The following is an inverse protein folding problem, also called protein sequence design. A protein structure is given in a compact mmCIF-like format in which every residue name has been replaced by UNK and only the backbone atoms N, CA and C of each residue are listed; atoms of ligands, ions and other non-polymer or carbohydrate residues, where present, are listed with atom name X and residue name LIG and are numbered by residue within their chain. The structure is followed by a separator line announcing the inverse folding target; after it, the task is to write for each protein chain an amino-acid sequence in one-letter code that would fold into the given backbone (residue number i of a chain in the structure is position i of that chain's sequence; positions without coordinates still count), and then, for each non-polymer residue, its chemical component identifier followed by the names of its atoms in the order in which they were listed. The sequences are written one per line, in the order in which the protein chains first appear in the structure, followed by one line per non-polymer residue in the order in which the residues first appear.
data_IF_852633471600
#
_entry.id   IF_852633471600
#
_cell.length_a   1.000
_cell.length_b   1.000
_cell.length_c   1.000
_cell.angle_alpha   90.00
_cell.angle_beta   90.00
_cell.angle_gamma   90.00
#
_symmetry.space_group_name_H-M   'P 1'
#
loop_
_entity.id
_entity.type
_entity.pdbx_description
1 polymer ?
#
# COMPACT_ATOMS: atom_id res chain seq x y z
N UNK A 1 -28.21 8.59 16.30
CA UNK A 1 -27.34 7.84 16.73
C UNK A 1 -26.38 6.69 16.50
N UNK A 2 -27.26 5.54 16.24
CA UNK A 2 -26.88 4.23 16.17
C UNK A 2 -25.80 4.16 14.11
N UNK A 3 -26.83 4.78 13.31
CA UNK A 3 -25.99 5.08 12.24
C UNK A 3 -24.22 5.64 12.15
N UNK A 4 -23.98 6.92 13.01
CA UNK A 4 -22.83 7.03 12.58
C UNK A 4 -21.84 6.50 12.95
N UNK A 5 -22.18 5.39 14.35
CA UNK A 5 -21.45 4.56 15.18
C UNK A 5 -20.90 3.39 13.99
N UNK A 6 -22.21 2.41 13.77
CA UNK A 6 -21.96 1.27 11.98
C UNK A 6 -21.65 1.80 11.16
N UNK A 7 -21.22 3.12 10.82
CA UNK A 7 -20.86 3.86 10.08
C UNK A 7 -19.32 3.89 10.15
N UNK A 8 -18.65 4.21 11.14
CA UNK A 8 -17.97 3.95 12.00
C UNK A 8 -16.84 3.16 11.86
N UNK A 9 -17.53 2.19 12.68
CA UNK A 9 -17.15 0.45 12.96
C UNK A 9 -17.08 0.13 11.40
N UNK A 10 -17.82 -0.07 10.47
CA UNK A 10 -17.70 -0.44 8.78
C UNK A 10 -16.68 0.25 8.08
N UNK A 11 -16.79 1.36 8.42
CA UNK A 11 -14.99 2.04 7.56
C UNK A 11 -14.36 1.49 8.12
N UNK A 12 -14.02 1.60 9.59
CA UNK A 12 -12.73 0.69 10.58
C UNK A 12 -12.79 -0.28 10.08
N UNK A 13 -13.22 -1.15 9.82
CA UNK A 13 -13.66 -2.67 9.56
C UNK A 13 -13.12 -2.83 8.67
N UNK A 14 -13.10 -2.05 7.26
CA UNK A 14 -12.96 -1.74 6.13
C UNK A 14 -11.83 -1.30 5.93
N UNK A 15 -11.00 -0.68 6.88
CA UNK A 15 -9.40 -0.22 7.06
C UNK A 15 -8.55 -1.25 7.20
N UNK A 16 -9.04 -2.42 8.13
CA UNK A 16 -8.62 -3.21 8.55
C UNK A 16 -8.16 -4.59 7.63
N UNK A 17 -9.49 -4.51 6.86
CA UNK A 17 -9.51 -5.97 5.50
C UNK A 17 -8.58 -5.93 4.61
N UNK A 18 -7.95 -4.10 4.31
CA UNK A 18 -7.18 -4.19 3.41
C UNK A 18 -5.92 -4.03 3.96
N UNK A 19 -5.60 -3.92 4.92
CA UNK A 19 -4.22 -4.42 5.65
C UNK A 19 -3.93 -5.75 5.65
N UNK A 20 -5.18 -6.30 6.12
CA UNK A 20 -4.75 -7.90 6.13
C UNK A 20 -4.53 -8.85 5.15
N UNK A 21 -5.59 -8.19 4.03
CA UNK A 21 -5.67 -8.94 2.53
C UNK A 21 -4.34 -8.87 1.66
N UNK A 22 -3.22 -7.27 2.04
CA UNK A 22 -1.94 -6.93 1.78
C UNK A 22 -1.47 -8.15 2.44
N UNK A 23 -1.64 -8.39 4.12
CA UNK A 23 -0.51 -9.14 4.56
C UNK A 23 -0.54 -10.56 4.10
N UNK A 24 -1.95 -11.26 3.81
CA UNK A 24 -1.57 -12.25 3.31
C UNK A 24 -1.67 -12.67 2.24
N UNK A 25 -1.84 -11.92 1.38
CA UNK A 25 -1.08 -11.79 0.00
C UNK A 25 0.31 -11.76 -0.43
N UNK A 26 0.97 -10.88 0.69
CA UNK A 26 2.15 -10.99 0.80
C UNK A 26 2.84 -12.25 1.36
N UNK A 27 2.44 -12.63 2.62
CA UNK A 27 3.50 -14.19 2.80
C UNK A 27 3.21 -14.97 1.65
N UNK A 28 2.10 -15.22 0.95
CA UNK A 28 1.77 -16.09 0.29
C UNK A 28 2.97 -15.44 -1.07
N UNK A 29 2.81 -14.55 -1.75
CA UNK A 29 3.78 -14.11 -3.11
C UNK A 29 5.20 -13.49 -2.70
N UNK A 30 5.39 -13.20 -1.69
CA UNK A 30 7.26 -12.69 -0.95
C UNK A 30 7.58 -13.10 0.01
N UNK A 31 6.75 -14.49 0.86
CA UNK A 31 7.13 -14.78 1.83
C UNK A 31 7.06 -14.47 3.45
N UNK A 32 7.24 -12.96 3.50
CA UNK A 32 7.60 -12.13 4.49
C UNK A 32 6.64 -10.78 4.48
N UNK A 33 6.32 -10.23 5.35
CA UNK A 33 5.36 -9.56 5.41
C UNK A 33 5.66 -8.57 6.82
N UNK A 34 6.57 -7.21 6.49
CA UNK A 34 6.39 -6.20 8.16
C UNK A 34 4.74 -5.20 7.55
N UNK A 35 4.32 -4.80 8.81
CA UNK A 35 3.17 -4.09 9.14
C UNK A 35 3.55 -2.98 10.32
N UNK A 36 3.31 -1.76 9.74
CA UNK A 36 3.89 -0.52 10.46
C UNK A 36 3.04 -1.25 11.88
N UNK A 37 4.09 -1.25 13.04
CA UNK A 37 3.79 -1.24 14.68
C UNK A 37 2.74 -1.09 14.90
N UNK A 38 2.27 0.46 14.66
CA UNK A 38 0.91 0.98 15.32
C UNK A 38 -0.49 0.32 14.67
N UNK A 39 -0.55 -0.36 13.53
CA UNK A 39 -1.41 -1.29 13.10
C UNK A 39 -1.35 -2.59 13.86
N UNK A 40 -0.25 -3.21 14.69
CA UNK A 40 -0.14 -4.63 14.90
C UNK A 40 -1.33 -5.03 16.04
N UNK A 41 -1.93 -3.86 17.09
CA UNK A 41 -3.06 -4.08 18.06
C UNK A 41 -4.53 -4.23 17.03
N UNK A 42 -4.58 -3.73 15.96
CA UNK A 42 -5.50 -3.55 15.28
C UNK A 42 -5.96 -4.86 15.37
N UNK A 43 -7.32 -5.56 14.94
CA UNK A 43 -8.41 -6.69 14.82
C UNK A 43 -9.13 -6.88 13.45
N UNK A 44 -8.68 -7.50 12.79
CA UNK A 44 -9.44 -8.04 11.40
C UNK A 44 -9.88 -9.80 11.70
N UNK A 45 -11.06 -9.73 11.53
CA UNK A 45 -11.88 -10.94 11.78
C UNK A 45 -11.25 -12.21 12.82
N UNK A 46 -11.05 -11.49 13.98
CA UNK A 46 -10.77 -11.70 15.57
C UNK A 46 -8.83 -12.07 15.33
N UNK A 47 -8.20 -11.40 14.50
CA UNK A 47 -7.14 -11.70 14.29
C UNK A 47 -6.07 -10.92 14.43
N UNK A 48 -5.01 -10.66 15.02
CA UNK A 48 -4.66 -9.06 15.63
C UNK A 48 -3.85 -8.81 14.41
N UNK A 49 -3.73 -8.12 13.66
CA UNK A 49 -2.64 -7.33 12.12
C UNK A 49 -1.55 -7.91 12.49
N UNK A 50 -1.02 -7.42 13.33
CA UNK A 50 0.52 -8.12 14.17
C UNK A 50 0.79 -9.50 13.20
N UNK A 51 0.19 -10.31 13.99
CA UNK A 51 0.13 -11.86 14.10
C UNK A 51 0.48 -12.50 11.86
N UNK A 52 0.19 -11.27 11.24
CA UNK A 52 0.63 -11.76 9.87
C UNK A 52 2.09 -10.89 9.70
N UNK A 53 2.44 -9.84 10.06
CA UNK A 53 3.91 -9.27 10.64
C UNK A 53 5.13 -10.20 11.00
N UNK A 54 6.09 -9.80 10.60
CA UNK A 54 7.61 -9.86 11.20
C UNK A 54 7.62 -9.56 12.61
N UNK A 55 8.13 -9.89 13.43
CA UNK A 55 8.36 -8.86 14.87
C UNK A 55 9.07 -8.11 14.72
N UNK A 56 10.19 -8.33 14.16
CA UNK A 56 10.66 -7.01 13.65
C UNK A 56 11.75 -7.14 12.09
N UNK A 57 11.74 -5.57 11.62
CA UNK A 57 11.95 -4.98 10.47
C UNK A 57 13.24 -5.54 10.68
N UNK A 58 13.98 -6.44 9.84
CA UNK A 58 15.27 -6.89 9.41
C UNK A 58 16.28 -5.57 8.65
N UNK A 59 17.37 -5.39 9.06
CA UNK A 59 18.48 -4.50 7.96
C UNK A 59 18.08 -4.71 6.35
N UNK A 60 17.47 -4.00 6.14
CA UNK A 60 17.44 -4.01 4.63
C UNK A 60 18.47 -3.33 3.87
N UNK A 61 18.76 -3.72 2.93
CA UNK A 61 19.98 -3.59 2.07
C UNK A 61 19.74 -1.99 1.28
N UNK A 62 19.64 -1.22 2.29
CA UNK A 62 19.58 0.95 2.29
C UNK A 62 19.97 1.22 3.01
N UNK A 63 19.99 2.35 3.16
CA UNK A 63 20.55 3.17 4.10
C UNK A 63 20.04 3.45 5.37
N UNK A 64 20.11 3.74 6.55
CA UNK A 64 19.52 4.04 7.78
C UNK A 64 18.34 4.80 7.86
N UNK A 65 18.37 6.30 7.02
CA UNK A 65 17.03 7.06 7.06
C UNK A 65 15.96 6.53 5.91
N UNK A 66 16.44 5.67 4.90
CA UNK A 66 15.35 5.09 3.81
C UNK A 66 14.67 3.28 4.87
N UNK A 67 15.72 3.45 5.54
CA UNK A 67 14.80 2.26 6.55
C UNK A 67 13.75 2.11 7.46
N UNK A 68 14.30 3.82 7.89
CA UNK A 68 13.27 4.42 9.55
C UNK A 68 12.02 4.65 8.39
N UNK A 69 12.19 5.35 7.12
CA UNK A 69 10.72 5.49 6.53
C UNK A 69 9.85 3.87 5.98
N UNK A 70 10.60 3.24 5.89
CA UNK A 70 9.87 1.53 5.29
C UNK A 70 9.16 1.14 6.62
N UNK A 71 9.81 1.56 8.02
CA UNK A 71 9.26 0.97 9.35
C UNK A 71 7.56 1.94 9.45
N UNK A 72 7.22 2.99 8.65
CA UNK A 72 6.34 3.77 8.66
C UNK A 72 5.43 3.60 7.80
N UNK A 73 5.43 2.54 6.87
CA UNK A 73 4.77 2.37 5.66
C UNK A 73 4.08 1.17 6.32
N UNK A 74 2.27 1.21 5.55
CA UNK A 74 1.63 0.35 6.50
C UNK A 74 2.05 -0.99 5.81
N UNK A 75 2.06 -1.23 4.85
CA UNK A 75 2.54 -2.70 4.86
C UNK A 75 3.85 -2.88 3.51
N UNK A 76 4.94 -3.56 4.16
CA UNK A 76 5.92 -4.08 3.02
C UNK A 76 5.92 -5.61 2.69
N UNK A 77 6.30 -5.87 2.20
CA UNK A 77 6.15 -7.42 1.41
C UNK A 77 8.00 -7.27 1.29
N UNK A 78 8.42 -8.23 2.11
CA UNK A 78 9.92 -8.93 2.01
C UNK A 78 10.15 -10.31 1.39
N UNK A 79 11.22 -10.51 0.67
CA UNK A 79 11.59 -11.47 -0.29
C UNK A 79 13.25 -12.18 -0.08
N UNK A 80 13.36 -13.23 0.07
CA UNK A 80 14.75 -13.66 -0.05
C UNK A 80 15.74 -12.94 1.35
N UNK A 81 16.85 -12.41 1.03
CA UNK A 81 17.63 -11.85 1.74
C UNK A 81 17.21 -10.34 2.07
N UNK A 82 15.94 -10.08 3.07
CA UNK A 82 15.63 -9.04 3.44
C UNK A 82 14.99 -7.95 1.95
N UNK A 83 15.02 -8.30 1.11
CA UNK A 83 14.65 -7.50 0.18
C UNK A 83 13.59 -7.13 0.45
N UNK A 84 13.18 -5.95 -0.02
CA UNK A 84 12.12 -5.22 -0.07
C UNK A 84 11.03 -5.69 -1.51
N UNK A 85 10.31 -6.17 -2.08
CA UNK A 85 9.54 -6.78 -2.73
C UNK A 85 8.44 -5.39 -3.38
N UNK A 86 7.74 -5.03 -2.22
CA UNK A 86 7.03 -4.11 -2.77
C UNK A 86 6.54 -3.37 -1.56
N UNK A 87 6.01 -1.92 -1.63
CA UNK A 87 5.73 -1.22 -0.23
C UNK A 87 4.12 -0.62 -0.57
N UNK A 88 3.42 -0.64 0.53
CA UNK A 88 2.20 -0.09 0.37
C UNK A 88 1.73 0.93 1.15
N UNK A 89 1.28 1.71 0.85
CA UNK A 89 0.26 3.04 2.06
C UNK A 89 -1.27 2.87 1.73
N UNK A 90 -2.16 2.93 2.83
CA UNK A 90 -3.45 1.97 2.86
C UNK A 90 -4.22 3.42 3.22
N UNK A 91 -4.73 4.60 2.12
CA UNK A 91 -5.04 5.93 2.34
C UNK A 91 -6.82 5.64 1.80
N UNK A 92 -7.43 5.29 2.69
CA UNK A 92 -8.79 5.16 2.84
C UNK A 92 -9.32 6.37 3.20
N UNK A 93 -8.91 6.85 4.89
CA UNK A 93 -9.95 7.84 5.85
C UNK A 93 -8.90 9.30 5.51
N UNK A 94 -7.58 8.60 5.60
CA UNK A 94 -6.40 9.47 5.77
C UNK A 94 -5.77 10.21 4.30
N UNK A 95 -4.83 11.51 5.13
CA UNK A 95 -4.93 12.41 3.92
C UNK A 95 -3.95 11.27 2.73
N UNK A 96 -3.94 11.39 1.35
CA UNK A 96 -3.34 11.21 0.67
C UNK A 96 -1.89 11.47 0.27
N UNK A 97 -2.22 12.81 0.98
CA UNK A 97 -0.31 13.87 0.82
C UNK A 97 0.77 12.71 1.48
N UNK A 98 -0.04 11.97 3.19
CA UNK A 98 0.85 11.75 4.19
C UNK A 98 1.54 10.41 3.60
N UNK A 99 0.44 9.74 3.16
CA UNK A 99 1.22 8.41 2.15
C UNK A 99 2.05 8.34 1.08
N UNK A 100 1.97 9.74 -0.05
CA UNK A 100 2.70 9.79 -0.75
C UNK A 100 3.93 10.72 -0.65
N UNK A 101 3.82 11.57 0.70
CA UNK A 101 5.37 11.56 0.77
C UNK A 101 5.94 11.02 1.85
N UNK A 102 5.79 9.93 2.51
CA UNK A 102 6.86 8.89 2.85
C UNK A 102 7.31 7.85 1.66
N UNK A 103 6.46 8.22 0.64
CA UNK A 103 6.71 7.38 -1.09
C UNK A 103 8.00 8.11 -1.45
N UNK A 104 7.68 9.23 -1.29
CA UNK A 104 8.44 10.12 -1.82
C UNK A 104 9.70 10.09 -1.22
N UNK A 105 9.74 10.31 0.17
CA UNK A 105 11.01 10.79 0.94
C UNK A 105 11.69 9.18 0.57
N UNK A 106 11.61 8.00 0.61
CA UNK A 106 11.53 6.38 0.09
C UNK A 106 12.53 6.89 -1.02
N UNK A 107 11.91 7.67 -2.22
CA UNK A 107 12.17 7.51 -3.83
C UNK A 107 13.53 8.44 -3.52
N UNK A 108 13.65 9.65 -2.62
CA UNK A 108 14.56 10.72 -2.38
C UNK A 108 16.08 9.86 -1.72
N UNK A 109 15.62 8.80 -1.06
CA UNK A 109 16.82 7.94 0.12
C UNK A 109 17.35 7.14 -1.07
N UNK A 110 16.41 6.65 -1.90
CA UNK A 110 16.44 5.32 -2.83
C UNK A 110 16.53 6.12 -4.59
N UNK A 111 17.64 6.59 -4.86
CA UNK A 111 16.90 6.94 -6.32
C UNK A 111 16.66 5.85 -7.35
N UNK A 112 17.75 4.78 -7.27
CA UNK A 112 17.60 3.49 -8.21
C UNK A 112 16.75 1.94 -7.26
N UNK A 113 15.31 2.75 -6.76
CA UNK A 113 14.10 1.98 -6.24
C UNK A 113 14.14 0.98 -6.89
N UNK A 114 14.36 -0.62 -6.61
CA UNK A 114 14.11 -1.55 -7.69
C UNK A 114 12.47 -2.12 -7.81
N UNK A 115 12.01 -2.07 -6.44
CA UNK A 115 10.60 -2.06 -5.85
C UNK A 115 9.70 -1.36 -6.07
N UNK A 116 7.98 -1.82 -6.63
CA UNK A 116 6.82 -1.42 -6.81
C UNK A 116 6.55 -0.39 -5.37
N UNK A 117 5.87 0.34 -5.53
CA UNK A 117 5.34 1.25 -3.79
C UNK A 117 4.37 2.01 -5.41
N UNK A 118 3.24 1.39 -4.26
CA UNK A 118 1.69 1.29 -4.28
C UNK A 118 1.38 2.02 -3.06
N UNK A 119 -0.21 2.75 -3.57
CA UNK A 119 -1.15 3.44 -2.52
C UNK A 119 -2.46 3.00 -2.86
N UNK A 120 -2.85 1.95 -1.76
CA UNK A 120 -4.11 1.64 -1.77
C UNK A 120 -5.41 2.61 -1.37
N UNK A 121 -6.51 2.71 -1.83
CA UNK A 121 -7.15 3.78 -2.18
C UNK A 121 -8.39 3.55 -2.43
N UNK A 122 -10.13 3.96 -1.85
CA UNK A 122 -11.42 3.66 -2.97
C UNK A 122 -10.86 4.43 -3.96
N UNK A 123 -12.06 3.90 -4.80
CA UNK A 123 -12.05 4.33 -6.47
C UNK A 123 -12.62 6.05 -6.39
N UNK A 124 -13.53 6.50 -5.61
CA UNK A 124 -13.84 7.47 -5.25
C UNK A 124 -12.81 8.48 -5.08
N UNK A 125 -11.65 8.33 -4.40
CA UNK A 125 -10.47 9.12 -4.25
C UNK A 125 -9.31 9.49 -5.68
N UNK A 126 -9.48 8.78 -6.68
CA UNK A 126 -8.67 8.41 -7.72
C UNK A 126 -8.55 10.14 -8.29
N UNK A 127 -9.56 10.72 -8.27
CA UNK A 127 -9.19 12.33 -8.01
C UNK A 127 -8.37 12.91 -7.88
N UNK A 128 -8.26 12.93 -6.25
CA UNK A 128 -7.21 13.17 -5.29
C UNK A 128 -5.77 12.51 -5.33
N UNK A 129 -5.70 11.71 -5.44
CA UNK A 129 -4.16 11.14 -5.69
C UNK A 129 -3.27 11.64 -7.03
N UNK A 130 -4.38 11.37 -8.02
CA UNK A 130 -4.28 12.47 -9.31
C UNK A 130 -3.62 13.62 -9.37
N UNK A 131 -4.13 14.52 -8.88
CA UNK A 131 -4.15 16.12 -8.15
C UNK A 131 -2.78 16.23 -7.51
N UNK A 132 -2.44 15.31 -6.31
CA UNK A 132 -1.14 15.02 -5.85
C UNK A 132 0.21 14.72 -6.35
N UNK A 133 0.01 14.09 -7.12
CA UNK A 133 1.32 13.47 -7.82
C UNK A 133 1.26 13.87 -9.23
N UNK A 134 0.31 15.12 -9.35
CA UNK A 134 0.72 16.05 -10.60
C UNK A 134 1.18 17.21 -10.21
N UNK A 135 1.55 17.41 -8.89
CA UNK A 135 2.61 18.39 -8.03
C UNK A 135 3.95 18.63 -8.84
N UNK A 136 4.84 19.98 -8.40
CA UNK A 136 6.12 19.74 -9.54
C UNK A 136 7.08 19.03 -8.40
N UNK A 137 6.44 19.23 -7.52
CA UNK A 137 7.94 17.90 -6.10
C UNK A 137 7.73 17.20 -6.58
N UNK A 138 6.41 16.17 -6.87
CA UNK A 138 6.56 14.78 -6.72
C UNK A 138 6.75 14.54 -8.31
N UNK A 139 6.40 15.07 -9.50
CA UNK A 139 6.96 14.91 -10.78
C UNK A 139 8.64 15.27 -10.93
N UNK A 140 9.28 16.22 -10.30
CA UNK A 140 10.47 16.22 -9.98
C UNK A 140 11.19 15.32 -9.75
N UNK A 141 10.77 14.15 -8.31
CA UNK A 141 10.93 13.19 -7.69
C UNK A 141 10.72 11.78 -9.03
N UNK A 142 10.00 11.94 -10.03
CA UNK A 142 9.50 10.75 -11.11
C UNK A 142 8.32 10.14 -10.03
N UNK A 143 7.76 10.08 -9.01
CA UNK A 143 6.81 9.63 -8.12
C UNK A 143 6.00 9.69 -8.67
N UNK A 144 5.41 10.65 -9.42
CA UNK A 144 4.31 10.08 -10.88
C UNK A 144 4.51 8.79 -11.58
N UNK A 145 5.71 8.53 -12.16
CA UNK A 145 6.26 7.42 -12.83
C UNK A 145 6.50 6.06 -12.16
N UNK A 146 6.85 6.29 -10.73
CA UNK A 146 7.39 4.80 -9.72
C UNK A 146 5.86 4.67 -8.97
N UNK A 147 4.75 5.39 -8.48
CA UNK A 147 3.78 5.49 -7.60
C UNK A 147 2.34 4.44 -8.17
N UNK A 148 2.06 3.19 -7.82
CA UNK A 148 0.89 3.09 -8.92
C UNK A 148 0.08 2.85 -7.60
N UNK A 149 -1.19 2.30 -8.33
CA UNK A 149 -2.71 2.64 -6.97
C UNK A 149 -3.16 1.23 -7.29
N UNK A 150 -4.00 0.62 -6.12
CA UNK A 150 -4.75 -0.45 -6.13
C UNK A 150 -5.92 0.22 -5.69
N UNK A 151 -7.11 -0.02 -6.31
CA UNK A 151 -8.19 0.19 -5.46
C UNK A 151 -8.83 -1.20 -5.15
N UNK A 152 -9.14 0.01 -3.23
CA UNK A 152 -9.44 -1.26 -2.34
C UNK A 152 -10.80 -2.18 -2.92
N UNK A 153 -11.76 -2.04 -3.72
CA UNK A 153 -13.18 -2.39 -4.38
C UNK A 153 -12.77 -3.52 -5.20
N UNK A 154 -11.62 -3.03 -6.00
CA UNK A 154 -11.16 -4.42 -6.66
C UNK A 154 -9.95 -5.06 -5.91
N UNK A 155 -9.12 -4.84 -4.93
CA UNK A 155 -8.37 -5.76 -4.09
C UNK A 155 -9.35 -6.32 -3.50
N UNK A 156 -10.52 -6.22 -2.68
CA UNK A 156 -11.41 -7.25 -1.78
C UNK A 156 -12.25 -7.99 -2.99
N UNK A 157 -12.17 -7.47 -3.69
CA UNK A 157 -13.01 -8.47 -5.17
C UNK A 157 -12.21 -9.83 -5.41
N UNK A 158 -10.78 -9.79 -5.71
CA UNK A 158 -10.48 -10.56 -6.37
C UNK A 158 -9.01 -11.34 -5.47
N UNK A 159 -8.81 -10.59 -4.13
CA UNK A 159 -8.04 -11.36 -3.77
C UNK A 159 -8.46 -12.72 -3.06
N UNK A 160 -9.19 -13.50 -2.87
CA UNK A 160 -9.25 -15.11 -2.91
C UNK A 160 -8.76 -15.70 -3.80
N UNK A 161 -9.06 -15.06 -5.51
CA UNK A 161 -8.59 -15.27 -6.76
C UNK A 161 -6.84 -15.52 -6.63
N UNK A 162 -6.50 -14.93 -6.39
CA UNK A 162 -4.93 -14.18 -6.17
C UNK A 162 -4.41 -14.81 -5.24
N UNK A 163 -4.77 -15.42 -3.96
CA UNK A 163 -4.54 -16.08 -3.09
C UNK A 163 -4.47 -17.59 -3.50
N UNK A 164 -5.20 -17.81 -4.28
CA UNK A 164 -5.69 -19.18 -4.48
C UNK A 164 -4.56 -19.78 -5.81
N UNK A 165 -4.56 -19.04 -6.14
CA UNK A 165 -3.91 -18.85 -8.27
C UNK A 165 -2.97 -18.40 -8.40
N UNK A 166 -2.36 -17.28 -7.82
CA UNK A 166 -1.08 -16.30 -8.21
C UNK A 166 -0.01 -16.88 -7.39
N UNK A 167 0.71 -17.06 -8.40
CA UNK A 167 2.30 -17.47 -8.31
C UNK A 167 3.57 -16.57 -7.85
N UNK A 168 3.47 -15.33 -8.18
CA UNK A 168 4.22 -14.09 -7.66
C UNK A 168 3.61 -12.65 -8.18
N UNK A 169 4.39 -11.55 -7.96
CA UNK A 169 3.99 -10.32 -7.80
C UNK A 169 3.37 -9.58 -9.00
N UNK A 170 3.06 -10.05 -10.35
CA UNK A 170 2.22 -9.77 -11.29
C UNK A 170 0.86 -10.02 -11.37
N UNK A 171 0.55 -10.81 -9.99
CA UNK A 171 -0.82 -11.11 -9.75
C UNK A 171 -1.32 -9.59 -8.96
N UNK A 172 -0.57 -9.06 -8.23
CA UNK A 172 -1.12 -7.85 -7.61
C UNK A 172 -0.80 -6.69 -8.68
N UNK A 173 0.35 -6.43 -9.33
CA UNK A 173 0.45 -5.84 -11.00
C UNK A 173 -0.54 -5.47 -11.65
N UNK A 174 -1.29 -6.59 -11.71
CA UNK A 174 -2.81 -6.86 -12.34
C UNK A 174 -3.68 -6.16 -12.38
N UNK A 175 -3.83 -5.45 -10.79
CA UNK A 175 -4.53 -4.77 -10.54
C UNK A 175 -4.27 -3.07 -10.34
N UNK A 176 -3.04 -2.83 -10.65
CA UNK A 176 -2.76 -1.28 -10.46
C UNK A 176 -2.61 -0.50 -11.55
N UNK A 177 -2.79 0.59 -11.59
CA UNK A 177 -2.70 1.81 -12.03
C UNK A 177 -2.15 2.91 -11.90
N UNK A 178 -1.67 3.52 -13.40
CA UNK A 178 -0.81 4.97 -12.68
C UNK A 178 -1.55 5.94 -13.14
N UNK A 179 -0.78 7.19 -13.21
CA UNK A 179 -1.33 8.09 -13.60
C UNK A 179 -2.03 8.33 -15.14
N UNK A 180 -1.24 7.27 -16.38
CA UNK A 180 -1.99 7.41 -17.45
C UNK A 180 -3.05 6.21 -17.80
N UNK A 181 -3.63 5.52 -16.62
CA UNK A 181 -4.81 4.36 -16.56
C UNK A 181 -5.70 4.44 -17.35
N UNK A 182 -5.98 6.28 -16.92
CA UNK A 182 -6.96 6.99 -16.76
C UNK A 182 -7.30 8.13 -17.40
N UNK A 183 -6.60 8.23 -19.00
CA UNK A 183 -6.71 9.59 -19.95
C UNK A 183 -8.07 9.64 -19.74
N UNK A 184 -8.76 10.52 -19.26
CA UNK A 184 -9.62 11.88 -18.92
C UNK A 184 -10.29 11.89 -20.41
N UNK A 185 -11.22 11.47 -20.96
CA UNK A 185 -11.49 12.06 -21.93
C UNK A 185 -11.70 13.42 -21.56
N UNK A 186 -11.35 14.29 -21.94
CA UNK A 186 -11.92 15.96 -22.28
C UNK A 186 -13.04 15.84 -22.74
N UNK A 187 -14.44 15.00 -22.22
CA UNK A 187 -15.67 15.84 -22.70
C UNK A 187 -16.60 15.14 -21.39
N UNK A 188 -16.96 16.48 -20.43
CA UNK A 188 -18.30 16.32 -20.02
C UNK A 188 -18.53 17.68 -19.00
#
# INVERSE_FOLDING_TARGET
MPALQEFHDSTLYLIRAETAVLAKLGQKLSGAVWIARGNHSKLWDNEKLGSYSIDALPHLAMGNPAQNIVEYIDVVWLRGDNQVAAAFEVECSTSIYSGLLRLADLVALSSNLSFPVYIILPKSRVREVKKELSRPCFKSLKLDKKCRWIFIEDLLKDWKAIIKFGTDLEAISGLSHTIDSFKLNHDD
#
